data_IF_324426801406
#
_entry.id   IF_324426801406
#
_cell.length_a   1.000
_cell.length_b   1.000
_cell.length_c   1.000
_cell.angle_alpha   90.00
_cell.angle_beta   90.00
_cell.angle_gamma   90.00
#
_symmetry.space_group_name_H-M   'P 1'
#
loop_
_entity.id
_entity.type
_entity.pdbx_description
1 polymer ?
#
# COMPACT_ATOMS: atom_id res chain seq x y z
N UNK A 1 -4.82 -18.62 -9.02
CA UNK A 1 -5.78 -17.07 -8.46
C UNK A 1 -6.79 -17.60 -7.42
N UNK A 2 -6.78 -17.92 -5.95
CA UNK A 2 -7.48 -18.30 -5.12
C UNK A 2 -7.90 -17.03 -4.38
N UNK A 3 -9.52 -16.64 -4.67
CA UNK A 3 -10.09 -15.93 -3.96
C UNK A 3 -10.46 -16.72 -2.71
N UNK A 4 -9.85 -15.90 -1.65
CA UNK A 4 -9.97 -16.42 0.10
C UNK A 4 -11.37 -15.45 0.28
N UNK A 5 -12.39 -15.96 0.24
CA UNK A 5 -13.49 -15.54 1.20
C UNK A 5 -13.49 -16.30 2.57
N UNK A 6 -13.02 -15.30 3.38
CA UNK A 6 -13.76 -15.56 5.01
C UNK A 6 -15.36 -16.28 5.09
N UNK A 7 -14.87 -17.15 5.22
CA UNK A 7 -16.70 -17.78 5.42
C UNK A 7 -17.64 -17.15 6.71
N UNK A 8 -18.15 -16.16 6.30
CA UNK A 8 -19.52 -15.45 7.20
C UNK A 8 -20.60 -15.64 6.62
N UNK A 9 -21.26 -16.27 7.64
CA UNK A 9 -22.74 -16.60 7.04
C UNK A 9 -23.48 -14.74 7.11
N UNK A 10 -22.47 -13.92 7.61
CA UNK A 10 -23.23 -12.72 7.84
C UNK A 10 -22.84 -11.59 7.30
N UNK A 11 -21.24 -11.83 6.38
CA UNK A 11 -20.84 -10.86 5.90
C UNK A 11 -20.21 -11.11 4.43
N UNK A 12 -20.46 -10.31 3.29
CA UNK A 12 -20.15 -10.70 2.12
C UNK A 12 -18.64 -9.94 2.26
N UNK A 13 -17.46 -10.03 2.23
CA UNK A 13 -16.18 -10.16 2.46
C UNK A 13 -15.30 -11.20 1.23
N UNK A 14 -15.16 -10.30 0.41
CA UNK A 14 -14.13 -10.80 -0.22
C UNK A 14 -12.37 -9.89 -0.28
N UNK A 15 -11.41 -11.50 -0.69
CA UNK A 15 -10.06 -11.22 -0.66
C UNK A 15 -9.47 -11.62 -2.25
N UNK A 16 -9.53 -10.61 -2.89
CA UNK A 16 -8.88 -11.10 -4.48
C UNK A 16 -7.30 -10.87 -3.95
N UNK A 17 -6.62 -11.89 -4.58
CA UNK A 17 -5.27 -11.60 -4.46
C UNK A 17 -5.29 -11.17 -6.05
N UNK A 18 -4.02 -10.24 -6.01
CA UNK A 18 -3.71 -9.60 -7.25
C UNK A 18 -2.43 -10.07 -7.90
N UNK A 19 -1.50 -9.90 -6.80
CA UNK A 19 -0.02 -10.68 -6.94
C UNK A 19 0.49 -11.64 -6.34
N UNK A 20 1.35 -12.27 -6.52
CA UNK A 20 2.34 -13.47 -5.62
C UNK A 20 3.13 -13.48 -6.47
N UNK A 21 4.51 -13.87 -6.00
CA UNK A 21 5.86 -14.11 -6.66
C UNK A 21 6.08 -14.03 -7.94
N UNK A 22 5.56 -12.90 -8.24
CA UNK A 22 5.91 -12.05 -10.06
C UNK A 22 4.54 -12.53 -10.99
N UNK A 23 3.37 -13.43 -10.54
CA UNK A 23 1.94 -13.96 -10.80
C UNK A 23 1.50 -12.66 -10.36
N UNK A 24 0.92 -12.44 -11.96
CA UNK A 24 -0.18 -11.05 -11.96
C UNK A 24 -1.55 -11.13 -11.94
N UNK A 25 -2.73 -11.16 -11.46
CA UNK A 25 -3.91 -11.01 -11.81
C UNK A 25 -4.21 -10.47 -13.19
N UNK A 26 -5.22 -10.32 -13.71
CA UNK A 26 -5.37 -10.34 -15.43
C UNK A 26 -6.60 -9.36 -15.29
N UNK A 27 -7.34 -9.22 -14.22
CA UNK A 27 -8.82 -8.80 -13.77
C UNK A 27 -9.48 -9.79 -14.67
N UNK A 28 -9.72 -10.78 -15.05
CA UNK A 28 -10.36 -11.78 -15.35
C UNK A 28 -9.99 -13.36 -14.72
N UNK A 29 -11.23 -13.88 -14.77
CA UNK A 29 -11.59 -15.00 -13.85
C UNK A 29 -10.70 -15.12 -12.94
N UNK A 30 -9.94 -16.34 -12.97
CA UNK A 30 -8.54 -16.66 -12.17
C UNK A 30 -7.05 -16.57 -12.70
N UNK A 31 -7.15 -16.02 -14.23
CA UNK A 31 -6.21 -15.91 -15.45
C UNK A 31 -4.66 -14.98 -14.42
N UNK A 32 -3.61 -15.42 -14.79
CA UNK A 32 -2.28 -14.41 -13.88
C UNK A 32 -1.76 -14.41 -15.74
N UNK A 33 -0.65 -13.40 -15.48
CA UNK A 33 0.59 -13.45 -16.12
C UNK A 33 1.67 -12.71 -15.08
N UNK A 34 2.59 -13.66 -15.85
CA UNK A 34 3.62 -14.25 -15.37
C UNK A 34 5.04 -12.40 -15.44
N UNK A 35 5.12 -11.79 -14.72
CA UNK A 35 6.26 -10.85 -14.89
C UNK A 35 7.57 -10.92 -14.48
N UNK A 36 8.55 -12.04 -13.95
CA UNK A 36 9.29 -12.48 -13.25
C UNK A 36 10.39 -13.31 -14.92
N UNK A 37 11.70 -12.70 -15.13
CA UNK A 37 12.47 -13.58 -15.87
C UNK A 37 12.36 -14.96 -15.46
N UNK A 38 12.63 -16.42 -16.73
CA UNK A 38 12.71 -17.22 -16.06
C UNK A 38 13.65 -17.63 -15.52
N UNK A 39 13.77 -18.37 -14.24
CA UNK A 39 14.87 -18.83 -13.63
C UNK A 39 16.64 -19.11 -14.22
N UNK A 40 16.39 -19.89 -15.35
CA UNK A 40 16.89 -20.25 -16.13
C UNK A 40 17.77 -18.77 -17.07
N UNK A 41 17.15 -17.75 -16.92
CA UNK A 41 17.75 -16.64 -17.62
C UNK A 41 18.23 -15.81 -16.04
N UNK A 42 17.61 -15.65 -15.26
CA UNK A 42 17.47 -14.95 -14.01
C UNK A 42 19.49 -15.54 -13.80
N UNK A 43 19.93 -16.99 -13.72
CA UNK A 43 20.72 -17.73 -13.45
C UNK A 43 22.05 -17.23 -14.26
N UNK A 44 21.79 -16.90 -15.74
CA UNK A 44 22.70 -16.62 -16.71
C UNK A 44 23.42 -15.33 -16.93
N UNK A 45 22.52 -14.31 -15.92
CA UNK A 45 22.53 -13.25 -15.79
C UNK A 45 22.95 -12.61 -14.81
N UNK A 46 23.11 -13.35 -13.54
CA UNK A 46 23.67 -13.40 -12.45
C UNK A 46 24.83 -14.72 -12.06
N UNK A 47 26.15 -14.94 -12.85
CA UNK A 47 26.63 -15.94 -12.75
C UNK A 47 27.09 -15.85 -10.85
N UNK A 48 27.76 -16.42 -10.50
CA UNK A 48 28.24 -16.81 -9.25
C UNK A 48 29.36 -15.49 -8.34
N UNK A 49 30.14 -14.82 -9.72
CA UNK A 49 31.36 -13.92 -9.40
C UNK A 49 30.34 -12.91 -9.65
N UNK A 50 29.24 -12.76 -10.52
CA UNK A 50 28.45 -11.12 -9.98
C UNK A 50 27.94 -10.68 -9.35
N UNK A 51 28.98 -9.82 -8.81
CA UNK A 51 28.26 -8.88 -7.10
C UNK A 51 26.87 -8.02 -8.00
N UNK A 52 25.99 -8.29 -8.74
CA UNK A 52 24.89 -7.58 -8.89
C UNK A 52 23.38 -7.86 -9.19
N UNK A 53 23.10 -8.12 -7.84
CA UNK A 53 21.33 -8.36 -7.96
C UNK A 53 20.59 -7.62 -8.58
N UNK A 54 20.89 -6.95 -9.59
CA UNK A 54 20.07 -5.82 -10.73
C UNK A 54 19.55 -6.69 -11.86
N UNK A 55 19.84 -7.83 -11.80
CA UNK A 55 18.81 -8.62 -12.46
C UNK A 55 18.19 -9.86 -12.05
N UNK A 56 17.76 -9.78 -10.47
CA UNK A 56 17.37 -10.61 -10.04
C UNK A 56 15.63 -9.77 -9.55
N UNK A 57 14.44 -10.70 -9.59
CA UNK A 57 13.66 -9.82 -8.33
C UNK A 57 13.81 -9.46 -7.49
N UNK A 58 13.62 -8.33 -6.82
CA UNK A 58 14.08 -8.22 -5.48
C UNK A 58 12.59 -8.94 -4.72
N UNK A 59 13.32 -9.84 -3.33
CA UNK A 59 12.14 -10.17 -2.33
C UNK A 59 10.52 -9.64 -1.98
N UNK A 60 11.14 -8.33 -1.80
CA UNK A 60 9.69 -7.29 -2.18
C UNK A 60 8.68 -7.34 -3.10
N UNK A 61 9.77 -7.57 -4.49
CA UNK A 61 8.83 -7.99 -5.57
C UNK A 61 7.80 -9.13 -5.55
N UNK A 62 8.08 -9.92 -4.70
CA UNK A 62 7.39 -11.32 -4.21
C UNK A 62 6.27 -11.21 -3.54
N UNK A 63 5.99 -9.79 -2.82
CA UNK A 63 4.71 -9.59 -2.39
C UNK A 63 3.72 -10.14 -2.84
N UNK A 64 2.94 -10.75 -1.70
CA UNK A 64 1.54 -11.56 -1.66
C UNK A 64 0.62 -9.91 -1.71
N UNK A 65 -0.18 -9.41 -2.74
CA UNK A 65 -1.03 -8.46 -2.88
C UNK A 65 -2.50 -8.45 -2.95
N UNK A 66 -2.95 -8.29 -2.06
CA UNK A 66 -4.34 -8.60 -1.89
C UNK A 66 -5.16 -7.10 -2.05
N UNK A 67 -6.33 -7.04 -2.88
CA UNK A 67 -7.41 -6.43 -2.67
C UNK A 67 -8.72 -7.13 -1.44
N UNK A 68 -9.39 -6.46 -0.16
CA UNK A 68 -10.37 -6.65 0.63
C UNK A 68 -11.08 -5.66 -0.15
N UNK A 69 -12.60 -6.37 -0.32
CA UNK A 69 -13.40 -5.69 -0.54
C UNK A 69 -14.48 -6.01 0.61
N UNK A 70 -15.87 -5.25 0.93
CA UNK A 70 -17.08 -5.60 1.58
C UNK A 70 -17.95 -4.27 1.22
N UNK A 71 -18.99 -4.84 0.42
CA UNK A 71 -19.70 -4.22 -0.09
C UNK A 71 -18.95 -3.12 -1.44
N UNK A 72 -19.19 -1.78 -0.88
CA UNK A 72 -18.59 -0.59 -1.70
C UNK A 72 -17.32 -0.38 -0.86
N UNK A 73 -16.74 -0.53 -0.31
CA UNK A 73 -16.11 -0.71 0.27
C UNK A 73 -14.57 -1.26 -0.15
N UNK A 74 -13.39 -1.01 -0.38
CA UNK A 74 -12.51 -1.81 -0.76
C UNK A 74 -11.35 -0.89 -0.44
N UNK A 75 -10.14 -2.10 0.12
CA UNK A 75 -8.59 -1.94 0.71
C UNK A 75 -8.50 -2.40 0.03
N UNK A 76 -6.67 -1.75 -0.16
CA UNK A 76 -5.20 -2.32 -0.69
C UNK A 76 -4.53 -2.82 0.05
N UNK A 77 -3.80 -4.04 0.19
CA UNK A 77 -2.83 -4.38 0.94
C UNK A 77 -1.29 -4.72 -0.28
N UNK A 78 -0.55 -3.66 -0.32
CA UNK A 78 0.38 -4.31 -1.74
C UNK A 78 1.27 -5.00 -1.02
N UNK A 79 1.56 -4.89 0.36
CA UNK A 79 2.91 -5.77 0.66
C UNK A 79 4.09 -4.51 0.94
N UNK A 80 4.91 -5.36 0.16
CA UNK A 80 5.96 -4.65 0.22
C UNK A 80 6.77 -4.38 -1.45
N UNK A 81 5.81 -4.27 -2.21
CA UNK A 81 5.86 -4.08 -3.01
C UNK A 81 6.68 -2.60 -3.45
N UNK A 82 7.47 -2.33 -4.59
CA UNK A 82 8.82 -1.18 -4.73
C UNK A 82 8.26 -1.70 -6.74
N UNK A 83 9.05 -0.19 -7.01
CA UNK A 83 9.48 -0.14 -8.06
C UNK A 83 10.98 0.35 -8.75
N UNK A 84 11.55 -0.08 -9.42
CA UNK A 84 13.08 0.33 -9.92
C UNK A 84 13.36 -0.10 -11.74
N UNK A 85 12.14 0.65 -12.29
CA UNK A 85 12.25 1.50 -13.18
C UNK A 85 10.98 1.62 -14.26
N UNK A 86 11.17 2.26 -14.98
CA UNK A 86 9.93 3.33 -15.75
C UNK A 86 9.02 2.29 -16.96
N UNK A 87 9.16 0.74 -16.95
CA UNK A 87 8.43 0.08 -17.63
C UNK A 87 7.15 -0.41 -16.70
N UNK A 88 6.08 -0.30 -17.07
CA UNK A 88 4.99 -1.18 -16.39
C UNK A 88 4.38 -2.18 -16.97
N UNK A 89 5.65 -2.97 -17.43
CA UNK A 89 5.22 -4.44 -18.06
C UNK A 89 6.12 -5.08 -17.38
N UNK A 90 7.43 -4.56 -17.00
CA UNK A 90 8.05 -5.61 -16.24
C UNK A 90 7.96 -6.12 -14.93
N UNK A 91 8.97 -6.70 -14.26
CA UNK A 91 9.19 -7.29 -13.07
C UNK A 91 9.27 -5.84 -12.15
N UNK A 92 10.47 -5.05 -12.56
CA UNK A 92 11.02 -3.93 -12.30
C UNK A 92 10.50 -2.67 -11.79
N UNK A 93 8.43 -2.75 -12.16
CA UNK A 93 7.51 -2.00 -11.65
C UNK A 93 6.13 -2.84 -11.34
N UNK A 94 6.50 -4.27 -10.73
CA UNK A 94 5.55 -4.53 -10.55
C UNK A 94 4.30 -4.04 -10.02
N UNK A 95 4.57 -3.17 -8.84
CA UNK A 95 3.43 -1.86 -7.98
C UNK A 95 2.40 -1.19 -9.29
N UNK A 96 3.40 -0.68 -9.59
CA UNK A 96 1.88 0.04 -11.10
C UNK A 96 0.99 -1.10 -11.72
N UNK A 97 1.90 -2.26 -12.36
CA UNK A 97 1.24 -3.20 -12.97
C UNK A 97 0.10 -3.73 -11.81
N UNK A 98 0.12 -3.68 -10.46
CA UNK A 98 -0.33 -4.67 -9.82
C UNK A 98 -1.57 -3.09 -9.73
N UNK A 99 -1.56 -1.96 -9.24
CA UNK A 99 -2.66 -0.80 -9.03
C UNK A 99 -2.90 -0.68 -10.04
N UNK A 100 -2.72 -0.78 -11.55
CA UNK A 100 -3.72 -0.94 -12.59
C UNK A 100 -4.82 -2.11 -12.63
N UNK A 101 -4.74 -3.52 -12.12
CA UNK A 101 -5.38 -4.60 -12.39
C UNK A 101 -6.40 -4.02 -10.98
N UNK A 102 -6.25 -3.68 -9.63
CA UNK A 102 -6.19 -3.71 -8.57
C UNK A 102 -7.73 -2.61 -8.31
N UNK A 103 -7.27 -1.32 -9.45
CA UNK A 103 -8.14 -0.07 -9.61
C UNK A 103 -8.64 0.58 -8.31
N UNK A 104 -9.31 1.24 -7.96
CA UNK A 104 -9.72 2.00 -7.38
C UNK A 104 -9.93 1.33 -6.01
N UNK A 105 -9.42 2.22 -4.66
CA UNK A 105 -9.96 1.75 -3.31
C UNK A 105 -9.91 3.07 -2.59
N UNK A 106 -10.45 2.60 -1.27
CA UNK A 106 -11.18 3.71 -0.37
C UNK A 106 -9.70 3.85 0.64
N UNK A 107 -9.56 2.95 0.98
CA UNK A 107 -8.17 2.92 1.86
C UNK A 107 -7.49 2.04 1.38
N UNK A 108 -5.97 2.33 1.71
CA UNK A 108 -4.61 1.70 1.16
C UNK A 108 -3.81 1.34 2.23
N UNK A 109 -3.04 0.22 2.29
CA UNK A 109 -1.95 0.61 2.99
C UNK A 109 -0.59 0.79 1.93
N UNK A 110 0.37 1.63 2.53
CA UNK A 110 1.45 2.42 1.94
C UNK A 110 2.17 0.89 1.30
N UNK A 111 2.67 0.58 0.64
CA UNK A 111 3.54 -0.28 -0.32
C UNK A 111 5.13 -0.38 0.46
N UNK A 112 5.31 -0.89 1.04
CA UNK A 112 7.08 -0.79 1.68
C UNK A 112 7.31 0.40 2.77
N UNK A 113 6.40 0.60 3.60
CA UNK A 113 5.93 1.08 4.65
C UNK A 113 6.23 2.89 3.68
N UNK A 114 6.41 3.42 2.96
CA UNK A 114 6.45 4.55 1.94
C UNK A 114 8.53 4.60 2.39
N UNK A 115 8.80 4.04 1.93
CA UNK A 115 10.35 4.26 1.82
C UNK A 115 10.65 4.68 0.06
N UNK A 116 11.79 4.52 -0.07
CA UNK A 116 12.24 5.34 -1.55
C UNK A 116 12.43 3.72 -2.36
N UNK A 117 11.64 4.56 -3.52
CA UNK A 117 10.57 3.33 -4.70
C UNK A 117 9.56 2.88 -4.41
N UNK A 118 8.80 3.54 -3.83
CA UNK A 118 7.21 2.68 -3.25
C UNK A 118 6.33 3.94 -3.86
N UNK A 119 4.94 3.64 -3.60
CA UNK A 119 4.28 4.61 -3.81
C UNK A 119 4.09 5.29 -5.12
N UNK A 120 4.60 4.94 -6.31
CA UNK A 120 5.06 5.89 -7.39
C UNK A 120 3.45 6.67 -7.76
N UNK A 121 3.73 7.89 -8.11
CA UNK A 121 2.55 9.03 -8.60
C UNK A 121 1.64 8.22 -9.63
N UNK A 122 1.74 7.29 -10.56
CA UNK A 122 0.91 6.58 -11.55
C UNK A 122 0.35 5.63 -10.90
N UNK A 123 0.95 4.64 -10.19
CA UNK A 123 -0.07 3.60 -8.97
C UNK A 123 -0.56 4.56 -7.90
N UNK A 124 -0.36 5.54 -7.22
CA UNK A 124 -1.29 6.25 -6.55
C UNK A 124 -2.65 7.26 -7.03
N UNK A 125 -2.55 7.48 -8.25
CA UNK A 125 -3.83 7.48 -9.34
C UNK A 125 -4.61 6.28 -9.62
N UNK A 126 -4.19 5.37 -10.08
CA UNK A 126 -4.69 4.26 -10.21
C UNK A 126 -5.28 3.63 -9.20
N UNK A 127 -5.19 4.11 -8.50
CA UNK A 127 -5.58 3.23 -6.68
C UNK A 127 -6.37 4.49 -6.14
N UNK A 128 -5.99 5.85 -6.72
CA UNK A 128 -7.10 7.00 -6.23
C UNK A 128 -8.12 7.16 -4.62
N UNK A 129 -7.19 6.67 -3.78
CA UNK A 129 -7.38 6.09 -2.29
C UNK A 129 -7.48 7.36 -1.72
N UNK A 130 -8.83 7.27 -0.76
CA UNK A 130 -8.85 8.64 0.18
C UNK A 130 -8.14 8.44 1.21
N UNK A 131 -7.70 7.86 2.13
CA UNK A 131 -6.83 7.37 2.96
C UNK A 131 -5.57 6.60 2.29
N UNK A 132 -4.64 6.96 3.39
CA UNK A 132 -3.42 6.06 3.32
C UNK A 132 -2.89 5.91 4.42
N UNK A 133 -2.47 4.37 4.82
CA UNK A 133 -2.21 4.31 6.11
C UNK A 133 -0.27 3.66 6.00
N UNK A 134 0.32 4.29 6.75
CA UNK A 134 1.88 4.52 7.02
C UNK A 134 1.59 3.58 8.23
N UNK A 135 2.41 2.25 7.77
CA UNK A 135 2.86 1.25 9.47
C UNK A 135 4.01 1.64 9.51
N UNK A 136 4.42 2.93 10.04
CA UNK A 136 5.83 3.24 10.46
C UNK A 136 6.50 2.63 11.75
N UNK A 137 7.57 2.46 11.61
CA UNK A 137 8.44 1.53 12.88
C UNK A 137 9.69 2.45 12.79
N UNK A 138 10.45 2.78 11.93
CA UNK A 138 11.99 3.39 11.50
C UNK A 138 12.21 4.14 11.10
N UNK A 139 13.25 5.50 11.18
CA UNK A 139 13.42 6.58 10.44
C UNK A 139 13.73 7.10 9.09
N UNK A 140 13.40 5.59 8.02
CA UNK A 140 12.99 5.93 6.76
C UNK A 140 11.74 5.08 6.61
N UNK A 141 10.68 5.17 7.52
CA UNK A 141 9.39 4.93 6.72
C UNK A 141 8.45 6.31 7.48
N UNK A 142 7.73 6.81 6.94
CA UNK A 142 7.51 7.16 5.54
C UNK A 142 9.35 7.93 4.85
N UNK A 143 9.84 8.14 3.92
CA UNK A 143 10.76 8.97 3.43
C UNK A 143 9.95 10.06 3.19
N UNK A 144 10.74 11.78 3.22
CA UNK A 144 9.68 12.42 2.99
C UNK A 144 9.23 12.90 1.53
N UNK A 145 10.36 12.23 0.99
CA UNK A 145 10.24 12.28 -0.65
C UNK A 145 8.60 11.58 -0.96
N UNK A 146 8.58 10.68 -0.38
CA UNK A 146 7.50 9.42 -0.99
C UNK A 146 6.00 10.48 -0.41
N UNK A 147 6.27 10.73 0.98
CA UNK A 147 5.46 11.49 1.63
C UNK A 147 4.46 12.34 1.01
N UNK A 148 5.17 13.28 0.04
CA UNK A 148 5.15 14.57 -0.41
C UNK A 148 4.81 14.64 -2.08
N UNK A 149 5.21 13.02 -2.82
CA UNK A 149 4.61 12.11 -3.64
C UNK A 149 2.96 11.85 -3.37
N UNK A 150 3.02 11.37 -2.14
CA UNK A 150 1.12 11.13 -2.10
C UNK A 150 0.14 11.79 -1.77
N UNK A 151 0.61 13.28 -0.92
CA UNK A 151 -0.62 14.33 -1.04
C UNK A 151 0.54 15.48 -2.14
N UNK A 152 0.87 15.30 -2.94
CA UNK A 152 0.86 16.28 -4.06
C UNK A 152 0.28 15.44 -5.49
N UNK A 153 0.52 14.14 -5.11
CA UNK A 153 0.15 13.25 -6.56
C UNK A 153 -1.79 12.95 -6.37
N UNK A 154 -2.28 13.21 -4.79
CA UNK A 154 -3.51 12.83 -4.50
C UNK A 154 -4.24 14.20 -3.22
N UNK A 155 -4.59 15.23 -4.29
CA UNK A 155 -5.11 16.34 -3.83
C UNK A 155 -6.33 16.33 -2.73
N UNK A 156 -6.94 15.04 -2.37
CA UNK A 156 -8.20 14.89 -1.48
C UNK A 156 -7.79 13.76 -0.59
N UNK A 157 -6.18 13.13 -0.24
CA UNK A 157 -5.89 12.34 0.59
C UNK A 157 -5.62 12.79 2.13
N UNK A 158 -5.76 11.87 3.15
CA UNK A 158 -5.37 11.76 4.00
C UNK A 158 -4.35 10.48 4.18
N UNK A 159 -3.16 11.57 4.96
CA UNK A 159 -2.22 10.27 5.23
C UNK A 159 -2.05 9.76 6.27
N UNK A 160 -2.40 8.84 6.95
CA UNK A 160 -2.13 8.36 8.42
C UNK A 160 -1.14 7.34 9.29
N UNK A 161 -0.38 8.18 9.83
CA UNK A 161 0.65 7.24 10.28
C UNK A 161 0.89 6.74 11.13
N UNK A 162 1.55 5.57 11.69
CA UNK A 162 1.08 4.87 12.83
C UNK A 162 2.06 5.24 13.83
N UNK A 163 3.47 5.79 13.73
CA UNK A 163 4.48 6.46 14.63
C UNK A 163 5.29 7.06 13.48
N UNK A 164 6.33 7.85 14.40
CA UNK A 164 7.42 8.50 13.56
C UNK A 164 8.56 8.25 14.62
N UNK A 165 9.46 7.54 14.04
CA UNK A 165 10.91 7.38 14.87
C UNK A 165 11.40 8.78 15.66
N UNK A 166 11.72 8.68 16.81
CA UNK A 166 12.13 10.00 17.30
C UNK A 166 13.48 10.33 17.70
N UNK A 167 14.02 10.06 17.05
CA UNK A 167 15.66 10.21 16.53
C UNK A 167 16.30 11.24 15.69
N UNK A 168 15.92 11.26 14.48
CA UNK A 168 15.96 12.06 13.43
C UNK A 168 14.72 12.30 12.58
N UNK A 169 13.87 13.05 13.41
CA UNK A 169 12.36 13.03 12.10
C UNK A 169 12.87 12.96 10.84
N UNK A 170 11.87 12.52 9.67
CA UNK A 170 12.09 12.93 8.59
C UNK A 170 11.15 13.97 9.08
N UNK A 171 11.92 15.33 8.31
CA UNK A 171 11.37 16.44 8.84
C UNK A 171 9.43 17.01 8.42
N UNK A 172 8.95 16.29 8.22
CA UNK A 172 7.53 16.13 7.84
C UNK A 172 7.44 16.26 6.23
N UNK A 173 6.64 17.37 5.51
CA UNK A 173 6.98 17.27 4.62
C UNK A 173 7.37 18.97 3.93
N UNK A 174 8.14 18.57 3.02
CA UNK A 174 9.55 19.63 2.75
C UNK A 174 9.01 20.69 2.37
N UNK A 175 9.60 21.68 2.08
CA UNK A 175 9.18 23.48 1.80
C UNK A 175 8.25 23.48 0.36
N UNK A 176 8.32 22.51 -0.46
CA UNK A 176 7.72 22.86 -1.73
C UNK A 176 6.42 22.44 -1.75
N UNK A 177 5.45 22.07 0.28
CA UNK A 177 4.43 21.56 0.18
C UNK A 177 4.04 22.91 1.29
N UNK A 178 2.25 22.96 0.75
CA UNK A 178 1.62 23.82 1.12
C UNK A 178 1.18 23.66 2.24
N UNK A 179 1.39 24.26 3.51
CA UNK A 179 0.81 24.50 4.73
C UNK A 179 -1.13 23.33 4.37
N UNK A 180 -1.53 23.80 4.07
CA UNK A 180 -2.96 22.47 3.52
C UNK A 180 -2.90 21.36 3.22
N UNK A 181 -2.14 21.49 2.16
CA UNK A 181 -1.25 19.77 1.74
C UNK A 181 -0.41 19.00 2.97
N UNK A 182 0.44 20.12 3.86
CA UNK A 182 0.95 19.34 5.31
C UNK A 182 -0.25 18.52 6.41
N UNK A 183 -1.29 19.61 6.58
CA UNK A 183 -2.37 19.16 7.18
C UNK A 183 -2.96 18.44 6.99
N UNK A 184 -3.12 17.30 6.39
CA UNK A 184 -3.44 16.05 5.28
C UNK A 184 -2.25 14.78 6.01
N UNK A 185 -1.31 15.21 6.42
CA UNK A 185 -0.26 14.11 6.95
C UNK A 185 -0.67 14.20 8.35
N UNK A 186 -1.36 13.03 8.78
CA UNK A 186 -1.45 12.66 10.39
C UNK A 186 -0.78 11.84 11.17
N UNK A 187 -0.38 12.46 12.17
CA UNK A 187 0.12 11.21 12.92
C UNK A 187 -0.28 11.13 14.25
N UNK A 188 -0.13 9.45 14.54
CA UNK A 188 -1.28 9.65 15.48
C UNK A 188 -0.34 8.43 16.77
N UNK A 189 0.56 8.24 16.15
CA UNK A 189 1.59 7.68 17.45
C UNK A 189 0.90 6.28 18.25
N UNK A 190 0.27 5.42 17.39
CA UNK A 190 -0.39 4.56 17.80
C UNK A 190 -0.92 3.45 16.86
N UNK A 191 -2.03 2.32 17.45
CA UNK A 191 -2.75 1.73 15.94
C UNK A 191 -3.42 2.46 15.09
N UNK A 192 -3.70 2.02 14.08
CA UNK A 192 -5.03 2.47 13.11
C UNK A 192 -5.80 1.49 12.64
N UNK A 193 -6.79 1.59 12.83
CA UNK A 193 -8.18 1.00 13.19
C UNK A 193 -8.92 1.32 11.56
N UNK A 194 -9.16 0.69 10.58
CA UNK A 194 -10.50 0.88 9.48
C UNK A 194 -11.47 0.63 9.97
N UNK A 195 -12.44 1.32 10.53
CA UNK A 195 -13.85 0.23 10.67
C UNK A 195 -14.84 0.43 9.88
N UNK A 196 -15.38 -0.80 8.90
CA UNK A 196 -16.43 -0.58 7.88
C UNK A 196 -17.86 -1.37 8.50
N UNK A 197 -18.55 -0.28 8.42
CA UNK A 197 -19.92 -0.41 8.87
C UNK A 197 -20.88 -0.90 7.82
N UNK A 198 -22.38 -1.29 7.92
CA UNK A 198 -23.50 -1.35 7.15
C UNK A 198 -23.48 -1.82 5.95
N UNK A 199 -22.43 -3.25 5.88
CA UNK A 199 -22.22 -3.92 4.59
C UNK A 199 -21.76 -3.07 3.81
N UNK A 200 -20.77 -2.33 4.55
CA UNK A 200 -19.56 -1.78 3.49
C UNK A 200 -19.95 -0.36 2.77
N UNK A 201 -21.20 0.17 3.39
CA UNK A 201 -21.51 1.43 2.99
C UNK A 201 -20.76 2.76 3.62
N UNK A 202 -20.25 2.45 4.88
CA UNK A 202 -19.54 3.59 5.56
C UNK A 202 -18.49 2.64 6.31
N UNK A 203 -17.20 3.84 6.41
CA UNK A 203 -16.05 3.37 7.27
C UNK A 203 -15.99 4.68 7.97
N UNK A 204 -15.05 4.65 8.88
CA UNK A 204 -14.27 5.31 9.74
C UNK A 204 -12.54 4.94 10.53
N UNK A 205 -11.99 5.84 10.64
CA UNK A 205 -10.46 5.51 11.13
C UNK A 205 -10.47 5.68 12.54
N UNK A 206 -10.32 5.05 13.21
CA UNK A 206 -9.57 4.82 14.58
C UNK A 206 -8.36 5.12 15.08
N UNK A 207 -7.80 5.71 15.72
CA UNK A 207 -6.92 5.40 16.55
C UNK A 207 -6.99 5.12 17.74
N UNK A 208 -6.15 3.73 18.60
CA UNK A 208 -6.15 2.88 19.72
C UNK A 208 -4.85 3.53 20.19
N UNK A 209 -4.49 3.74 21.60
CA UNK A 209 -3.23 3.86 22.42
C UNK A 209 -2.16 2.64 22.05
N UNK A 210 -1.23 2.83 22.27
CA UNK A 210 -0.15 1.34 21.93
C UNK A 210 0.12 1.92 23.33
N UNK A 211 -0.56 1.34 24.55
CA UNK A 211 -0.19 1.00 26.02
C UNK A 211 -0.60 -0.34 26.29
N UNK A 212 0.36 -0.94 26.80
CA UNK A 212 0.67 -2.38 26.72
C UNK A 212 -1.08 -3.18 27.20
N UNK A 213 -1.86 -3.66 26.63
CA UNK A 213 -3.18 -3.84 27.43
C UNK A 213 -4.33 -3.25 27.18
N UNK A 214 -4.03 -2.17 26.89
CA UNK A 214 -5.54 -1.20 26.78
C UNK A 214 -6.10 -0.69 26.12
N UNK A 215 -5.77 -0.89 25.00
CA UNK A 215 -6.20 -0.42 22.96
C UNK A 215 -7.47 0.71 23.10
N UNK A 216 -7.38 1.84 24.16
CA UNK A 216 -8.04 2.58 24.38
C UNK A 216 -8.18 3.68 23.33
N UNK A 217 -9.47 3.62 22.40
CA UNK A 217 -9.64 4.97 21.66
C UNK A 217 -8.72 5.94 21.97
N UNK A 218 -7.85 6.78 21.05
CA UNK A 218 -7.08 8.03 21.41
C UNK A 218 -8.64 9.01 20.51
N UNK A 219 -8.76 8.70 19.08
CA UNK A 219 -9.17 9.62 18.32
C UNK A 219 -10.30 8.43 17.36
N UNK A 220 -11.13 8.95 16.91
CA UNK A 220 -12.13 8.90 15.91
C UNK A 220 -12.54 9.56 14.79
N UNK A 221 -12.39 9.20 13.71
CA UNK A 221 -12.78 10.10 12.39
C UNK A 221 -14.24 10.78 11.98
N UNK A 222 -14.99 11.52 11.32
CA UNK A 222 -16.35 11.82 11.24
C UNK A 222 -16.07 10.31 10.17
N UNK A 223 -17.67 10.02 9.88
CA UNK A 223 -18.01 8.50 9.03
C UNK A 223 -17.74 8.99 7.69
N UNK A 224 -16.73 8.40 6.75
CA UNK A 224 -17.01 8.28 5.58
C UNK A 224 -17.93 7.21 4.60
N UNK A 225 -18.58 7.80 3.03
CA UNK A 225 -19.02 6.74 2.35
C UNK A 225 -17.89 6.16 1.85
N UNK A 226 -18.26 5.00 1.53
CA UNK A 226 -17.72 4.23 0.89
C UNK A 226 -17.81 4.32 -0.72
N UNK A 227 -17.04 4.12 -1.88
CA UNK A 227 -17.04 4.90 -3.60
C UNK A 227 -18.15 3.61 -4.00
#
# INVERSE_FOLDING_TARGET
NTQIAPKSDKYDVTVQNISVNGEIWTGVGTNTRHTFPELKDIVAANPPEASNDENCPPENACSCVMKISFGNFDYWAGGDLQYNGKSSFSWKNIELACAQVGGKVDVMKANHHGVTNTNQAEALKAHDPRHIVVCSWVDCHPRTKVLNEMITTLPNVDVHITNFWQGERPSGVDDKVTAEEAARVKLYDGHIVVRVTDGGRFYRIMTLEDVQGTMKVKKVTTKYTSR
#
